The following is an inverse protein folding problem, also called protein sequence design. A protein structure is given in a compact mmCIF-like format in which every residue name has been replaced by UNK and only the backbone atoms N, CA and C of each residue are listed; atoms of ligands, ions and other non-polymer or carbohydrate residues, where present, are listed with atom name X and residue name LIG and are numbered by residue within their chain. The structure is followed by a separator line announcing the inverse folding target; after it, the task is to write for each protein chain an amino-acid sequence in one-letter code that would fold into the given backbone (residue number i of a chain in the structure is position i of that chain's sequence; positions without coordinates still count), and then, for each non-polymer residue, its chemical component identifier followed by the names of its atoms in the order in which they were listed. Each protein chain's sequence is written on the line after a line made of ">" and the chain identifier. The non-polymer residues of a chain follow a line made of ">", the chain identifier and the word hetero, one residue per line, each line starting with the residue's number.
data_IF_324186049741
#
_entry.id   IF_324186049741
#
_cell.length_a   1.000
_cell.length_b   1.000
_cell.length_c   1.000
_cell.angle_alpha   90.00
_cell.angle_beta   90.00
_cell.angle_gamma   90.00
#
_symmetry.space_group_name_H-M   'P 1'
#
loop_
_entity.id
_entity.type
_entity.pdbx_description
1 polymer ?
#
# COMPACT_ATOMS: atom_id res chain seq x y z
N UNK A 1 -5.65 -18.92 16.54
CA UNK A 1 -5.12 -18.58 15.37
C UNK A 1 -5.05 -17.24 15.48
N UNK A 2 -3.49 -16.14 15.34
CA UNK A 2 -3.28 -15.40 15.35
C UNK A 2 -3.70 -14.88 13.79
N UNK A 3 -4.43 -14.16 13.36
CA UNK A 3 -4.41 -13.85 11.74
C UNK A 3 -2.91 -13.37 11.24
N UNK A 4 -3.18 -14.00 10.39
CA UNK A 4 -1.40 -13.66 9.45
C UNK A 4 -1.69 -12.40 8.92
N UNK A 5 -0.56 -11.30 9.50
CA UNK A 5 -0.37 -9.64 9.04
C UNK A 5 0.18 -9.31 7.96
N UNK A 6 0.44 -10.79 6.79
CA UNK A 6 0.95 -10.23 5.76
C UNK A 6 0.30 -11.64 4.45
N UNK A 7 0.38 -11.24 3.50
CA UNK A 7 0.08 -11.84 3.10
C UNK A 7 1.56 -12.98 2.38
N UNK A 8 1.29 -14.29 2.18
CA UNK A 8 2.70 -14.91 2.11
C UNK A 8 2.62 -15.30 0.49
N UNK A 9 3.66 -14.67 -0.53
CA UNK A 9 3.55 -14.96 -1.71
C UNK A 9 4.80 -16.36 -1.42
N UNK A 10 4.53 -17.42 -2.77
CA UNK A 10 5.46 -18.25 -2.45
C UNK A 10 6.61 -18.76 -3.18
N UNK A 11 7.24 -19.23 -2.66
CA UNK A 11 8.57 -19.17 -3.95
C UNK A 11 8.27 -20.05 -5.20
N UNK A 12 7.53 -20.90 -4.83
CA UNK A 12 7.37 -21.46 -6.41
C UNK A 12 5.98 -20.71 -6.82
N UNK A 13 5.72 -19.31 -6.62
CA UNK A 13 4.98 -18.48 -7.37
C UNK A 13 5.33 -18.01 -8.33
N UNK A 14 4.87 -18.25 -9.61
CA UNK A 14 5.85 -17.44 -10.89
C UNK A 14 5.19 -16.22 -11.10
N UNK A 15 4.22 -15.76 -10.76
CA UNK A 15 3.12 -14.65 -11.21
C UNK A 15 2.19 -14.98 -12.29
N UNK A 16 1.95 -14.10 -13.11
CA UNK A 16 1.35 -13.78 -14.20
C UNK A 16 1.62 -13.63 -15.56
N UNK A 17 1.52 -14.00 -16.79
CA UNK A 17 1.95 -13.53 -18.01
C UNK A 17 1.50 -12.06 -18.23
N UNK A 18 2.26 -11.21 -18.80
CA UNK A 18 2.20 -9.77 -18.99
C UNK A 18 1.18 -9.87 -19.93
N UNK A 19 0.37 -10.11 -21.01
CA UNK A 19 -0.63 -10.56 -22.48
C UNK A 19 -1.91 -10.09 -21.03
N UNK A 20 -1.81 -10.67 -20.44
CA UNK A 20 -3.14 -10.57 -19.15
C UNK A 20 -3.31 -9.31 -18.92
N UNK A 21 -2.46 -8.99 -18.81
CA UNK A 21 -2.71 -7.04 -18.55
C UNK A 21 -2.57 -5.81 -19.39
N UNK A 22 -2.52 -4.69 -18.95
CA UNK A 22 -2.16 -3.32 -19.36
C UNK A 22 -1.05 -2.97 -19.65
N UNK A 23 0.19 -3.72 -19.83
CA UNK A 23 1.52 -3.10 -19.64
C UNK A 23 2.32 -1.63 -20.78
N UNK A 24 2.37 -0.72 -20.44
CA UNK A 24 3.39 -0.04 -21.40
C UNK A 24 4.15 -0.30 -22.07
N UNK A 25 3.88 -0.83 -23.38
CA UNK A 25 4.79 -1.24 -24.38
C UNK A 25 6.42 -1.24 -24.85
N UNK A 26 7.23 0.23 -24.14
CA UNK A 26 8.00 0.47 -24.30
C UNK A 26 8.67 -0.33 -22.81
N UNK A 27 8.04 -1.41 -22.27
CA UNK A 27 9.02 -2.36 -20.84
C UNK A 27 8.40 -3.80 -21.90
N UNK A 28 7.76 -4.17 -22.73
CA UNK A 28 7.52 -5.11 -22.79
C UNK A 28 9.14 -6.83 -22.96
N UNK A 29 10.17 -6.07 -23.52
CA UNK A 29 11.28 -7.41 -23.57
C UNK A 29 12.29 -6.61 -22.49
N UNK A 30 11.42 -5.83 -21.25
CA UNK A 30 11.97 -5.95 -19.66
C UNK A 30 11.25 -6.55 -18.92
N UNK A 31 10.49 -7.02 -19.08
CA UNK A 31 9.80 -7.26 -18.44
C UNK A 31 9.24 -9.06 -18.61
N UNK A 32 9.60 -9.82 -16.90
CA UNK A 32 9.41 -11.27 -17.52
C UNK A 32 7.24 -11.38 -17.05
N UNK A 33 7.15 -11.22 -15.66
CA UNK A 33 5.86 -11.59 -15.75
C UNK A 33 4.99 -10.61 -14.14
N UNK A 34 3.85 -10.46 -14.36
CA UNK A 34 3.47 -9.42 -13.05
C UNK A 34 3.70 -10.64 -11.93
N UNK A 35 3.89 -9.99 -10.60
CA UNK A 35 3.88 -10.28 -9.41
C UNK A 35 3.18 -10.22 -8.76
N UNK A 36 2.98 -8.99 -8.57
CA UNK A 36 1.46 -8.71 -8.58
C UNK A 36 0.59 -7.52 -9.34
N UNK A 37 -0.31 -7.88 -9.40
CA UNK A 37 -1.31 -6.87 -9.72
C UNK A 37 -1.82 -5.66 -8.90
N UNK A 38 -2.01 -4.60 -9.56
CA UNK A 38 -2.05 -3.18 -9.43
C UNK A 38 -3.64 -3.40 -8.34
N UNK A 39 -4.43 -4.13 -8.52
CA UNK A 39 -5.49 -4.44 -7.81
C UNK A 39 -5.73 -5.20 -6.34
N UNK A 40 -4.50 -6.15 -6.63
CA UNK A 40 -4.61 -6.88 -5.31
C UNK A 40 -3.37 -6.04 -4.42
N UNK A 41 -2.83 -5.06 -4.65
CA UNK A 41 -1.68 -3.87 -4.20
C UNK A 41 -3.02 -2.96 -3.35
N UNK A 42 -4.00 -2.58 -3.80
CA UNK A 42 -5.14 -1.64 -3.73
C UNK A 42 -5.73 -2.49 -2.25
N UNK A 43 -6.19 -3.68 -2.69
CA UNK A 43 -7.19 -4.36 -1.63
C UNK A 43 -6.33 -4.59 -0.26
N UNK A 44 -5.32 -5.13 -0.43
CA UNK A 44 -4.19 -5.12 0.31
C UNK A 44 -4.17 -3.68 1.42
N UNK A 45 -3.93 -2.81 0.77
CA UNK A 45 -3.66 -0.94 1.16
C UNK A 45 -5.18 -1.07 1.94
N UNK A 46 -6.08 -1.51 1.62
CA UNK A 46 -7.51 -1.06 2.04
C UNK A 46 -7.32 -1.43 3.51
N UNK A 47 -7.14 -2.85 3.52
CA UNK A 47 -7.06 -3.85 4.97
C UNK A 47 -6.05 -3.12 5.83
N UNK A 48 -5.03 -2.94 5.51
CA UNK A 48 -3.89 -1.91 5.53
C UNK A 48 -3.84 -0.48 6.21
N UNK A 49 -4.81 0.08 6.12
CA UNK A 49 -5.21 1.57 6.46
C UNK A 49 -6.30 0.73 7.18
N UNK A 50 -7.42 0.48 7.42
CA UNK A 50 -8.38 -0.56 8.45
C UNK A 50 -7.56 -0.77 9.83
N UNK A 51 -6.32 -1.94 9.49
CA UNK A 51 -5.97 -1.57 10.93
C UNK A 51 -4.74 -0.90 11.30
N UNK A 52 -4.57 -0.19 10.58
CA UNK A 52 -3.47 1.19 11.22
C UNK A 52 -4.35 2.16 12.13
N UNK A 53 -5.93 2.50 11.23
CA UNK A 53 -6.74 3.29 11.46
C UNK A 53 -7.23 3.16 12.82
N UNK A 54 -7.26 1.83 13.18
CA UNK A 54 -7.60 1.15 14.38
C UNK A 54 -6.51 1.55 15.60
N UNK A 55 -5.33 0.90 15.46
CA UNK A 55 -4.61 0.61 16.39
C UNK A 55 -3.90 2.40 16.94
N UNK A 56 -4.60 3.52 15.74
CA UNK A 56 -3.84 5.06 15.89
C UNK A 56 -5.09 5.52 16.50
N UNK A 57 -6.39 5.09 16.73
CA UNK A 57 -7.46 5.53 17.49
C UNK A 57 -7.52 6.93 18.50
N UNK A 58 -8.37 7.96 18.05
CA UNK A 58 -8.07 8.70 18.46
C UNK A 58 -6.96 9.49 18.86
N UNK A 59 -5.77 8.85 18.17
CA UNK A 59 -4.38 9.64 18.55
C UNK A 59 -3.94 10.02 17.46
N UNK A 60 -3.06 11.39 17.49
CA UNK A 60 -2.43 11.90 16.49
C UNK A 60 -1.53 11.11 16.00
N UNK A 61 -1.05 11.09 15.24
CA UNK A 61 -0.20 10.83 13.90
C UNK A 61 0.90 11.53 12.91
N UNK A 62 2.06 11.20 13.19
CA UNK A 62 2.95 11.48 11.58
C UNK A 62 3.00 10.52 10.74
N UNK A 63 2.70 10.35 9.50
CA UNK A 63 3.24 9.44 8.70
C UNK A 63 4.22 10.03 8.04
N UNK A 64 5.49 9.42 7.96
CA UNK A 64 6.67 9.52 7.34
C UNK A 64 7.05 8.74 6.44
N UNK A 65 6.70 9.56 4.88
CA UNK A 65 7.49 8.58 3.40
C UNK A 65 9.02 8.68 3.39
N UNK A 66 9.49 7.61 2.80
CA UNK A 66 10.80 7.12 2.34
C UNK A 66 11.04 7.00 1.26
N UNK A 67 11.55 8.46 0.34
CA UNK A 67 11.67 8.77 -1.27
C UNK A 67 12.77 7.37 -1.55
N UNK A 68 12.73 7.17 -2.86
CA UNK A 68 12.06 7.77 -3.87
C UNK A 68 10.74 7.03 -3.96
N UNK A 69 10.88 5.58 -3.73
CA UNK A 69 9.88 4.54 -3.90
C UNK A 69 8.88 4.30 -3.25
N UNK A 70 9.13 4.95 -1.72
CA UNK A 70 7.80 5.21 -0.89
C UNK A 70 6.49 5.84 -1.68
N UNK A 71 6.44 6.65 -2.56
CA UNK A 71 5.55 7.74 -2.57
C UNK A 71 4.33 7.42 -2.83
N UNK A 72 3.92 5.84 -4.20
CA UNK A 72 3.05 5.91 -4.50
C UNK A 72 2.04 5.42 -3.24
N UNK A 73 2.70 4.14 -3.04
CA UNK A 73 2.21 3.00 -1.68
C UNK A 73 1.59 4.40 -0.60
N UNK A 74 2.63 5.21 -0.29
CA UNK A 74 2.46 6.25 0.85
C UNK A 74 0.66 7.07 0.40
N UNK A 75 0.90 7.38 -0.58
CA UNK A 75 -0.33 8.41 -1.58
C UNK A 75 -1.57 7.00 -1.08
N UNK A 76 -1.37 6.06 -1.72
CA UNK A 76 -2.85 4.88 -1.50
C UNK A 76 -3.23 4.63 -0.23
N UNK A 77 -1.88 4.44 0.85
CA UNK A 77 -2.38 4.23 1.76
C UNK A 77 -3.02 5.04 3.19
N UNK A 78 -2.45 6.58 2.98
CA UNK A 78 -3.27 7.88 3.29
C UNK A 78 -4.05 7.74 3.09
N UNK A 79 -4.72 7.94 1.47
CA UNK A 79 -5.92 7.94 1.19
C UNK A 79 -6.95 7.08 1.84
N UNK A 80 -6.33 5.88 1.65
CA UNK A 80 -7.04 4.59 2.25
C UNK A 80 -7.73 4.82 3.55
N UNK A 81 -6.59 5.08 5.08
CA UNK A 81 -6.93 5.72 5.91
C UNK A 81 -7.52 7.22 5.93
N UNK A 82 -7.37 8.08 5.22
CA UNK A 82 -8.86 9.10 5.07
C UNK A 82 -10.15 9.14 4.85
N UNK A 83 -9.94 7.76 3.84
CA UNK A 83 -11.47 7.32 3.14
C UNK A 83 -11.87 6.56 4.63
N UNK A 84 -11.19 5.49 5.27
CA UNK A 84 -11.67 4.52 6.80
C UNK A 84 -12.45 5.64 8.04
N UNK A 85 -11.53 6.49 8.09
CA UNK A 85 -11.72 7.52 9.75
C UNK A 85 -12.85 8.24 8.61
N UNK A 86 -13.50 8.81 7.69
CA UNK A 86 -14.59 9.56 7.08
C UNK A 86 -16.08 9.14 7.40
N UNK A 87 -15.44 7.19 7.10
CA UNK A 87 -16.76 6.56 6.98
C UNK A 87 -16.68 5.91 8.15
N UNK A 88 -16.05 6.28 9.28
CA UNK A 88 -16.54 5.29 10.49
C UNK A 88 -17.15 6.31 11.81
N UNK A 89 -17.12 8.05 11.10
CA UNK A 89 -17.97 8.73 11.98
C UNK A 89 -17.50 9.24 13.37
N UNK A 90 -15.83 7.91 13.46
CA UNK A 90 -15.24 8.38 14.77
C UNK A 90 -14.48 9.94 15.08
N UNK A 91 -13.44 10.26 16.01
CA UNK A 91 -13.23 11.66 16.26
C UNK A 91 -11.74 11.06 15.20
N UNK A 92 -11.82 12.03 14.35
CA UNK A 92 -10.37 12.37 13.40
C UNK A 92 -9.65 12.91 13.82
N UNK A 93 -8.40 12.20 15.01
CA UNK A 93 -6.90 12.87 15.34
C UNK A 93 -6.41 13.44 14.12
N UNK A 94 -5.47 14.66 14.22
CA UNK A 94 -4.64 14.76 12.94
C UNK A 94 -3.54 14.14 12.44
N UNK A 95 -3.84 13.67 11.17
CA UNK A 95 -2.88 12.82 10.58
C UNK A 95 -1.52 13.97 9.65
N UNK A 96 -0.85 14.18 10.47
CA UNK A 96 0.59 14.74 9.47
C UNK A 96 2.07 14.20 9.00
N UNK A 97 2.17 14.68 7.79
CA UNK A 97 2.70 13.89 7.01
C UNK A 97 3.86 14.79 6.68
N UNK A 98 5.34 14.25 6.62
CA UNK A 98 6.52 13.80 6.16
C UNK A 98 7.26 13.06 5.41
N UNK A 99 8.53 13.74 4.73
CA UNK A 99 9.47 13.14 3.36
C UNK A 99 10.39 12.82 4.54
N UNK A 100 11.37 11.85 3.96
CA UNK A 100 12.52 11.84 4.15
C UNK A 100 13.65 11.13 2.53
N UNK A 101 14.48 11.07 2.94
CA UNK A 101 15.61 10.75 2.14
C UNK A 101 16.88 9.92 2.28
N UNK A 102 16.98 8.43 2.35
CA UNK A 102 17.75 8.12 2.83
C UNK A 102 18.72 8.23 1.61
N UNK A 103 20.80 8.65 2.33
CA UNK A 103 21.53 8.83 1.47
C UNK A 103 22.34 7.54 1.89
N UNK A 104 22.56 7.08 1.09
CA UNK A 104 23.73 5.76 0.84
C UNK A 104 25.24 6.77 0.76
#
# INVERSE_FOLDING_TARGET
>A
MHPCKYIVISDEEEGYPLDAFCIPRHYDAFLDRVLLPCGIIHDRIERLARDIAQDYYDQPFTALCVLKGGYKFFADLLDKIKQYVRNTGEPTAPISVDFIRLKS
#
